data_IF_109924889723
#
_entry.id   IF_109924889723
#
_cell.length_a   1.000
_cell.length_b   1.000
_cell.length_c   1.000
_cell.angle_alpha   90.00
_cell.angle_beta   90.00
_cell.angle_gamma   90.00
#
_symmetry.space_group_name_H-M   'P 1'
#
loop_
_entity.id
_entity.type
_entity.pdbx_description
1 polymer ?
#
# COMPACT_ATOMS: atom_id res chain seq x y z
N UNK A 1 -7.84 17.58 11.66
CA UNK A 1 -8.19 17.80 9.82
C UNK A 1 -6.63 17.81 9.50
N UNK A 2 -6.13 16.16 9.09
CA UNK A 2 -4.44 16.01 8.43
C UNK A 2 -4.48 16.78 7.32
N UNK A 3 -4.21 17.69 7.16
CA UNK A 3 -3.60 17.97 5.87
C UNK A 3 -2.30 18.07 5.98
N UNK A 4 -1.54 16.68 5.44
CA UNK A 4 -1.59 15.90 4.42
C UNK A 4 -2.15 16.52 3.05
N UNK A 5 -1.62 17.96 2.98
CA UNK A 5 -2.38 19.15 1.63
C UNK A 5 -1.69 18.42 0.58
N UNK A 6 -0.80 17.09 0.26
CA UNK A 6 -0.11 17.00 -1.06
C UNK A 6 -0.08 15.14 -0.94
N UNK A 7 -0.66 14.46 -1.86
CA UNK A 7 -0.41 13.59 -2.17
C UNK A 7 1.24 13.40 -2.94
N UNK A 8 2.06 14.40 -2.67
CA UNK A 8 2.50 15.19 -3.72
C UNK A 8 3.19 14.35 -4.79
N UNK A 9 3.03 13.63 -4.88
CA UNK A 9 3.52 12.76 -6.38
C UNK A 9 2.23 11.94 -6.68
N UNK A 10 0.53 12.19 -7.07
CA UNK A 10 -0.30 11.96 -6.64
C UNK A 10 -0.75 10.08 -6.49
N UNK A 11 0.31 9.23 -6.92
CA UNK A 11 0.23 7.98 -6.86
C UNK A 11 1.21 7.38 -6.67
N UNK A 12 2.18 7.79 -6.33
CA UNK A 12 3.87 7.49 -6.30
C UNK A 12 3.94 6.67 -4.97
N UNK A 13 3.27 6.60 -3.61
CA UNK A 13 3.40 6.36 -2.62
C UNK A 13 2.22 5.24 -2.20
N UNK A 14 1.00 5.84 -3.03
CA UNK A 14 0.07 4.46 -3.20
C UNK A 14 0.62 3.58 -3.80
N UNK A 15 1.13 4.10 -5.39
CA UNK A 15 1.48 2.99 -6.11
C UNK A 15 2.79 1.82 -5.42
N UNK A 16 3.86 2.51 -4.50
CA UNK A 16 4.58 1.78 -3.36
C UNK A 16 3.95 0.53 -3.06
N UNK A 17 2.73 1.39 -2.28
CA UNK A 17 1.61 0.49 -1.39
C UNK A 17 1.11 -0.64 -2.06
N UNK A 18 0.69 -0.44 -2.94
CA UNK A 18 0.12 -1.31 -4.34
C UNK A 18 1.35 -2.16 -4.52
N UNK A 19 2.65 -1.81 -5.24
CA UNK A 19 3.71 -2.78 -5.71
C UNK A 19 4.38 -3.24 -4.58
N UNK A 20 4.18 -3.60 -3.27
CA UNK A 20 4.19 -4.12 -2.50
C UNK A 20 3.08 -5.08 -2.35
N UNK A 21 1.77 -4.94 -2.19
CA UNK A 21 0.76 -5.60 -2.51
C UNK A 21 0.90 -6.91 -2.73
N UNK A 22 1.18 -6.48 -4.32
CA UNK A 22 1.34 -7.54 -5.72
C UNK A 22 2.63 -8.16 -5.01
N UNK A 23 3.42 -8.02 -4.63
CA UNK A 23 4.86 -8.95 -4.37
C UNK A 23 4.04 -9.71 -3.23
N UNK A 24 2.84 -9.60 -2.34
CA UNK A 24 2.50 -10.43 -1.36
C UNK A 24 1.62 -11.11 -2.48
N UNK A 25 0.85 -11.00 -2.93
CA UNK A 25 0.00 -11.75 -3.53
C UNK A 25 0.15 -12.14 -4.43
N UNK A 26 1.49 -12.22 -5.45
CA UNK A 26 2.18 -12.76 -6.35
C UNK A 26 1.58 -13.28 -7.49
N UNK A 27 0.77 -11.40 -8.04
CA UNK A 27 -0.37 -12.00 -8.70
C UNK A 27 -1.01 -10.13 -9.33
N UNK A 28 -1.00 -10.03 -10.08
CA UNK A 28 -1.60 -8.70 -10.77
C UNK A 28 -2.83 -8.49 -10.58
N UNK A 29 -3.96 -9.89 -10.15
CA UNK A 29 -5.31 -9.66 -10.44
C UNK A 29 -5.43 -9.06 -9.11
N UNK A 30 -6.52 -7.71 -9.72
CA UNK A 30 -6.65 -6.69 -8.76
C UNK A 30 -7.49 -7.69 -7.14
N UNK A 31 -8.14 -8.69 -7.31
CA UNK A 31 -8.84 -9.39 -6.37
C UNK A 31 -8.04 -9.37 -5.25
N UNK A 32 -6.91 -10.35 -5.63
CA UNK A 32 -5.72 -10.35 -5.16
C UNK A 32 -4.68 -9.34 -4.52
N UNK A 33 -4.55 -8.55 -5.52
CA UNK A 33 -3.91 -7.23 -4.35
C UNK A 33 -5.28 -6.45 -3.82
N UNK A 34 -6.29 -6.36 -3.71
CA UNK A 34 -7.12 -6.40 -2.68
C UNK A 34 -6.93 -7.32 -1.37
N UNK A 35 -7.01 -7.83 -1.69
CA UNK A 35 -6.64 -9.33 -0.22
C UNK A 35 -5.15 -9.15 -0.05
N UNK A 36 -4.37 -8.67 -0.43
CA UNK A 36 -2.58 -8.12 0.31
C UNK A 36 -3.04 -6.46 0.96
N UNK A 37 -3.85 -5.98 0.37
CA UNK A 37 -3.78 -4.51 1.03
C UNK A 37 -4.80 -4.71 2.04
N UNK A 38 -5.99 -5.58 2.42
CA UNK A 38 -6.50 -5.65 3.65
C UNK A 38 -5.44 -6.68 4.59
N UNK A 39 -4.84 -6.95 4.35
CA UNK A 39 -3.69 -8.02 5.18
C UNK A 39 -2.94 -6.70 5.93
N UNK A 40 -2.44 -5.96 4.92
CA UNK A 40 -1.06 -4.75 5.25
C UNK A 40 -2.06 -3.54 5.90
N UNK A 41 -3.37 -3.43 5.83
CA UNK A 41 -4.13 -2.95 6.49
C UNK A 41 -4.49 -3.22 7.90
N UNK A 42 -4.64 -4.41 8.08
CA UNK A 42 -4.51 -5.16 9.42
C UNK A 42 -2.98 -5.11 10.15
N UNK A 43 -1.87 -4.95 9.31
CA UNK A 43 -0.81 -5.14 10.12
C UNK A 43 -0.06 -4.21 11.26
N UNK A 44 -1.43 -3.17 11.58
CA UNK A 44 -1.59 -2.13 12.53
C UNK A 44 -1.62 -0.68 12.33
N UNK A 45 -1.08 0.67 13.62
CA UNK A 45 -1.57 1.64 12.77
C UNK A 45 -0.60 2.88 12.43
N UNK A 46 -0.36 2.66 11.00
CA UNK A 46 0.53 3.22 10.16
C UNK A 46 -0.04 4.24 8.84
N UNK A 47 0.87 4.95 8.71
CA UNK A 47 0.15 5.66 6.88
C UNK A 47 0.38 4.77 6.12
N UNK A 48 1.30 3.57 6.20
CA UNK A 48 1.04 2.41 4.97
C UNK A 48 -0.50 1.96 5.21
N UNK A 49 -1.11 1.49 6.36
CA UNK A 49 -2.01 0.88 6.63
C UNK A 49 -2.81 1.65 6.24
N UNK A 50 -3.70 2.85 6.72
CA UNK A 50 -4.25 3.53 6.42
C UNK A 50 -4.71 3.85 4.90
N UNK A 51 -3.39 3.93 3.66
CA UNK A 51 -3.36 3.59 2.71
C UNK A 51 -3.93 2.41 2.08
N UNK A 52 -3.67 1.49 3.01
CA UNK A 52 -4.01 0.12 2.06
C UNK A 52 -5.31 0.24 2.39
N UNK A 53 -5.88 0.30 3.79
CA UNK A 53 -7.48 0.29 3.82
C UNK A 53 -8.19 1.52 2.71
N UNK A 54 -7.95 2.35 2.44
CA UNK A 54 -8.72 3.25 1.77
C UNK A 54 -8.33 2.93 0.00
N UNK A 55 -7.37 2.38 -0.48
CA UNK A 55 -7.16 1.09 -1.61
C UNK A 55 -8.22 0.23 -1.81
N UNK A 56 -7.80 -0.55 -0.84
CA UNK A 56 -8.79 -2.00 -0.12
C UNK A 56 -10.25 -1.42 -0.42
N UNK A 57 -10.99 -0.59 0.20
CA UNK A 57 -12.18 0.15 0.02
C UNK A 57 -12.69 0.85 -1.06
N UNK A 58 -11.84 1.40 -1.75
CA UNK A 58 -11.73 2.04 -3.74
C UNK A 58 -11.48 1.32 -4.16
N UNK A 59 -11.92 0.50 -4.95
CA UNK A 59 -11.84 -0.43 -6.31
C UNK A 59 -11.57 0.48 -7.61
N UNK A 60 -12.35 2.11 -7.15
CA UNK A 60 -11.73 2.86 -8.98
C UNK A 60 -10.18 3.27 -8.71
N UNK A 61 -10.24 3.52 -7.33
CA UNK A 61 -8.85 4.14 -6.74
C UNK A 61 -7.52 3.28 -7.27
N UNK A 62 -7.99 2.28 -6.79
CA UNK A 62 -6.95 0.94 -6.93
C UNK A 62 -6.52 0.91 -8.18
N UNK A 63 -7.17 0.32 -9.13
CA UNK A 63 -7.44 0.20 -10.80
C UNK A 63 -6.63 1.68 -11.03
N UNK A 64 -7.07 2.69 -10.90
CA UNK A 64 -6.72 3.69 -11.38
C UNK A 64 -4.76 4.64 -11.28
N UNK A 65 -4.48 3.38 -9.93
CA UNK A 65 -3.08 3.08 -9.40
C UNK A 65 -2.30 2.22 -10.63
N UNK A 66 -2.90 1.21 -10.59
CA UNK A 66 -2.49 -0.14 -11.59
C UNK A 66 -2.30 0.46 -12.67
N UNK A 67 -2.95 1.17 -13.63
CA UNK A 67 -2.91 1.52 -14.55
C UNK A 67 -2.22 2.78 -14.92
N UNK A 68 -2.24 3.46 -13.76
CA UNK A 68 -0.77 4.27 -13.98
C UNK A 68 0.55 3.35 -13.76
N UNK A 69 0.71 2.50 -13.17
CA UNK A 69 1.86 2.13 -13.05
C UNK A 69 1.85 1.37 -14.40
N UNK A 70 1.28 0.60 -14.85
CA UNK A 70 1.31 0.26 -16.70
C UNK A 70 1.98 1.29 -17.41
N UNK A 71 1.47 2.15 -17.39
CA UNK A 71 1.67 4.01 -18.10
C UNK A 71 3.09 4.57 -17.75
N UNK A 72 3.79 3.87 -17.03
CA UNK A 72 4.54 4.53 -16.52
C UNK A 72 5.35 5.36 -15.14
N UNK A 73 4.15 5.20 -13.97
CA UNK A 73 4.08 5.74 -13.02
C UNK A 73 5.17 4.65 -12.25
N UNK A 74 6.40 4.65 -11.73
CA UNK A 74 7.21 3.70 -11.04
C UNK A 74 7.12 4.59 -9.76
N UNK A 75 6.83 4.03 -8.39
CA UNK A 75 7.42 4.03 -7.28
C UNK A 75 8.73 4.13 -6.87
N UNK A 76 9.32 5.24 -6.37
CA UNK A 76 10.56 5.02 -6.06
C UNK A 76 11.54 3.91 -5.40
N UNK A 77 12.12 3.30 -4.55
CA UNK A 77 12.84 2.37 -4.56
C UNK A 77 12.86 2.73 -2.93
N UNK A 78 13.66 3.86 -2.36
CA UNK A 78 13.03 4.46 -0.82
C UNK A 78 11.61 4.18 -0.25
N UNK A 79 10.66 4.67 -1.06
CA UNK A 79 9.12 4.56 -1.21
C UNK A 79 8.87 3.41 -1.08
N UNK A 80 9.22 2.11 -1.40
CA UNK A 80 9.13 0.37 -1.45
C UNK A 80 9.71 -0.02 -0.40
N UNK A 81 10.95 0.56 -0.06
CA UNK A 81 11.70 0.33 1.41
C UNK A 81 11.15 0.60 2.61
N UNK A 82 10.39 2.07 2.76
CA UNK A 82 9.47 2.86 3.81
C UNK A 82 8.72 1.87 3.97
N UNK A 83 7.74 1.32 2.86
CA UNK A 83 6.42 0.54 2.90
C UNK A 83 6.63 -0.69 3.81
N UNK A 84 7.92 -1.54 3.07
CA UNK A 84 8.08 -2.35 3.93
C UNK A 84 8.77 -2.80 5.46
N UNK A 85 9.11 -1.66 5.60
CA UNK A 85 9.32 -1.72 7.20
C UNK A 85 8.45 -1.16 7.87
N UNK A 86 7.14 -0.74 7.48
CA UNK A 86 6.31 -0.17 8.15
C UNK A 86 4.96 -2.12 8.04
N UNK A 87 5.09 -2.29 7.36
CA UNK A 87 4.74 -3.30 7.17
C UNK A 87 5.19 -4.64 8.49
N UNK A 88 6.47 -4.86 8.16
CA UNK A 88 7.42 -5.23 8.93
C UNK A 88 7.07 -5.17 10.19
N UNK A 89 7.69 -3.59 10.54
CA UNK A 89 7.44 -2.95 12.40
C UNK A 89 6.22 -3.31 12.60
N UNK A 90 5.17 -3.69 11.80
CA UNK A 90 3.72 -3.29 12.18
C UNK A 90 3.50 -5.21 12.96
N UNK A 91 4.00 -5.93 12.16
CA UNK A 91 4.44 -7.55 12.47
C UNK A 91 4.67 -7.98 13.50
N UNK A 92 5.94 -7.15 13.82
CA UNK A 92 6.57 -7.60 15.20
C UNK A 92 5.84 -7.28 16.40
N UNK A 93 4.98 -5.93 16.38
CA UNK A 93 4.49 -5.12 17.48
C UNK A 93 3.83 -6.56 17.42
N UNK A 94 2.86 -7.75 17.02
CA UNK A 94 2.25 -8.12 17.08
C UNK A 94 2.46 -9.41 17.51
N UNK A 95 3.91 -9.88 17.17
CA UNK A 95 4.06 -10.76 17.57
C UNK A 95 5.22 -11.12 19.24
N UNK A 96 5.00 -9.57 19.56
CA UNK A 96 5.52 -9.31 21.30
C UNK A 96 4.33 -9.12 21.85
N UNK A 97 3.14 -9.22 21.96
CA UNK A 97 2.18 -9.46 22.45
C UNK A 97 1.44 -10.98 23.23
N UNK A 98 2.45 -11.91 23.27
CA UNK A 98 1.83 -12.62 23.69
C UNK A 98 2.47 -14.02 24.95
#
# INVERSE_FOLDING_TARGET
>A
MLSRTDWELKKELPAAVVEVAKRIAGSENIEAIEAALRKIADSGDSWVSRVARELASDQRELQSIINGMKHGLKPRDESIEEVVYWIKKGNDIRSSGT
#
